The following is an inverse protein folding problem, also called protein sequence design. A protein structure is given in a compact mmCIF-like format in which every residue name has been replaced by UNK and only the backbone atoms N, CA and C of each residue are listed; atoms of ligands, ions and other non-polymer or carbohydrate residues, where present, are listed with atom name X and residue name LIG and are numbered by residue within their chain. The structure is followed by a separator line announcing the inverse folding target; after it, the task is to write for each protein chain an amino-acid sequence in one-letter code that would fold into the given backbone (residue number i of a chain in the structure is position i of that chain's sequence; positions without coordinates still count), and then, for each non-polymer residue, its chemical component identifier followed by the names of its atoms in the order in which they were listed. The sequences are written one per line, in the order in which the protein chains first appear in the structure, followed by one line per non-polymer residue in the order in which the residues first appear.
data_IF_242808419149
#
_entry.id   IF_242808419149
#
_cell.length_a   1.000
_cell.length_b   1.000
_cell.length_c   1.000
_cell.angle_alpha   90.00
_cell.angle_beta   90.00
_cell.angle_gamma   90.00
#
_symmetry.space_group_name_H-M   'P 1'
#
loop_
_entity.id
_entity.type
_entity.pdbx_description
1 polymer ?
#
# COMPACT_ATOMS: atom_id res chain seq x y z
N UNK A 1 93.66 11.40 23.94
CA UNK A 1 94.06 10.14 25.06
C UNK A 1 93.27 9.27 25.72
N UNK A 2 93.98 7.98 25.97
CA UNK A 2 93.81 7.09 27.00
C UNK A 2 92.50 7.69 28.04
N UNK A 3 92.05 6.70 28.61
CA UNK A 3 91.34 5.36 29.14
C UNK A 3 90.44 5.61 29.94
N UNK A 4 89.57 4.36 29.77
CA UNK A 4 89.02 3.80 30.80
C UNK A 4 87.51 4.07 32.22
N UNK A 5 86.85 4.00 32.82
CA UNK A 5 86.14 2.76 32.32
C UNK A 5 84.54 2.50 33.70
N UNK A 6 83.73 2.21 34.32
CA UNK A 6 83.15 0.63 33.80
C UNK A 6 82.04 -0.12 34.33
N UNK A 7 81.19 -0.69 33.70
CA UNK A 7 80.45 -1.54 33.66
C UNK A 7 78.89 -0.88 34.66
N UNK A 8 77.55 -1.69 34.57
CA UNK A 8 76.74 -2.08 34.14
C UNK A 8 75.20 -2.20 34.76
N UNK A 9 74.26 -2.47 33.72
CA UNK A 9 73.90 -3.25 32.25
C UNK A 9 72.47 -3.71 32.59
N UNK A 10 71.61 -3.17 31.57
CA UNK A 10 70.34 -4.25 31.28
C UNK A 10 70.25 -4.98 29.92
N UNK A 11 68.95 -5.49 29.63
CA UNK A 11 69.44 -5.71 28.07
C UNK A 11 67.51 -5.54 27.65
N UNK A 12 67.86 -5.61 26.42
CA UNK A 12 66.42 -5.10 25.34
C UNK A 12 65.41 -5.89 25.13
N UNK A 13 64.30 -5.71 25.07
CA UNK A 13 63.25 -7.03 25.05
C UNK A 13 62.33 -6.89 23.79
N UNK A 14 63.07 -7.40 22.65
CA UNK A 14 61.90 -7.70 21.79
C UNK A 14 61.09 -9.09 21.16
N UNK A 15 59.82 -8.88 20.90
CA UNK A 15 59.45 -9.78 20.99
C UNK A 15 59.35 -11.65 21.74
N UNK A 16 57.84 -11.43 22.18
CA UNK A 16 57.45 -12.66 22.27
C UNK A 16 56.01 -12.63 22.76
N UNK A 17 55.07 -11.86 21.90
CA UNK A 17 53.66 -11.90 21.71
C UNK A 17 53.35 -13.72 20.77
N UNK A 18 53.05 -14.59 21.88
CA UNK A 18 52.37 -15.64 21.66
C UNK A 18 51.79 -15.94 20.63
N UNK A 19 51.35 -16.49 19.58
CA UNK A 19 50.33 -17.12 18.32
C UNK A 19 49.01 -17.61 19.07
N UNK A 20 48.99 -18.45 20.14
CA UNK A 20 48.26 -18.88 20.96
C UNK A 20 47.22 -17.24 21.25
N UNK A 21 47.57 -16.33 22.24
CA UNK A 21 47.23 -15.19 22.31
C UNK A 21 45.88 -14.38 21.57
N UNK A 22 46.48 -14.09 20.31
CA UNK A 22 45.72 -14.18 19.27
C UNK A 22 44.36 -15.03 18.96
N UNK A 23 45.15 -16.35 19.14
CA UNK A 23 43.92 -17.44 19.11
C UNK A 23 42.59 -17.44 19.71
N UNK A 24 43.11 -17.55 21.48
CA UNK A 24 41.97 -17.29 22.05
C UNK A 24 41.07 -15.72 21.73
N UNK A 25 41.61 -15.02 21.62
CA UNK A 25 40.75 -13.99 21.47
C UNK A 25 39.68 -13.76 20.19
N UNK A 26 40.21 -14.60 19.01
CA UNK A 26 39.19 -14.84 18.18
C UNK A 26 38.31 -15.45 18.22
N UNK A 27 38.82 -17.14 19.37
CA UNK A 27 37.90 -18.15 19.50
C UNK A 27 36.43 -18.10 20.83
N UNK A 28 37.25 -16.68 21.47
CA UNK A 28 36.24 -15.76 22.34
C UNK A 28 35.28 -14.96 21.77
N UNK A 29 36.15 -13.91 20.77
CA UNK A 29 35.23 -13.26 19.97
C UNK A 29 34.11 -13.75 18.90
N UNK A 30 34.73 -15.14 18.51
CA UNK A 30 33.54 -15.83 17.29
C UNK A 30 32.70 -16.64 18.53
N UNK A 31 32.79 -17.37 19.72
CA UNK A 31 31.94 -17.84 20.93
C UNK A 31 30.57 -16.67 20.46
N UNK A 32 31.03 -15.29 21.64
CA UNK A 32 30.03 -14.18 21.37
C UNK A 32 29.42 -13.65 20.43
N UNK A 33 29.96 -13.87 19.44
CA UNK A 33 29.04 -13.46 18.40
C UNK A 33 28.29 -14.76 17.78
N UNK A 34 28.52 -15.99 18.15
CA UNK A 34 27.29 -16.79 17.92
C UNK A 34 26.61 -16.91 18.85
N UNK A 35 26.74 -16.78 20.60
CA UNK A 35 25.95 -16.44 21.11
C UNK A 35 24.70 -15.54 21.13
N UNK A 36 25.34 -14.39 20.23
CA UNK A 36 24.69 -12.91 20.41
C UNK A 36 23.64 -13.25 18.92
N UNK A 37 24.44 -13.83 17.60
CA UNK A 37 23.26 -14.39 16.58
C UNK A 37 22.20 -15.23 17.17
N UNK A 38 22.79 -16.53 17.69
CA UNK A 38 21.30 -17.48 18.38
C UNK A 38 20.76 -16.63 19.61
N UNK A 39 20.87 -15.90 20.49
CA UNK A 39 20.01 -14.81 21.01
C UNK A 39 19.13 -14.27 20.36
N UNK A 40 19.78 -13.26 19.58
CA UNK A 40 19.12 -11.98 18.68
C UNK A 40 18.41 -13.32 17.45
N UNK A 41 18.86 -14.54 17.10
CA UNK A 41 17.46 -15.36 16.49
C UNK A 41 16.45 -15.80 17.37
N UNK A 42 16.65 -16.09 18.41
CA UNK A 42 15.89 -16.41 19.57
C UNK A 42 14.92 -15.58 20.09
N UNK A 43 15.40 -14.02 20.03
CA UNK A 43 14.21 -13.29 20.47
C UNK A 43 13.62 -12.66 18.81
N UNK A 44 14.13 -12.42 17.71
CA UNK A 44 13.30 -12.49 16.49
C UNK A 44 12.25 -13.26 16.02
N UNK A 45 12.31 -14.66 16.78
CA UNK A 45 11.59 -15.74 16.31
C UNK A 45 10.68 -15.76 17.68
N UNK A 46 10.85 -15.19 18.40
CA UNK A 46 9.79 -15.12 19.93
C UNK A 46 8.90 -13.65 19.03
N UNK A 47 9.02 -13.18 18.34
CA UNK A 47 8.72 -11.69 18.13
C UNK A 47 7.91 -11.68 16.77
N UNK A 48 8.55 -12.56 16.09
CA UNK A 48 7.28 -12.83 14.78
C UNK A 48 6.75 -14.21 14.53
N UNK A 49 6.26 -14.85 15.93
CA UNK A 49 5.84 -15.91 16.30
C UNK A 49 4.89 -15.59 16.90
N UNK A 50 3.85 -14.63 17.79
CA UNK A 50 2.58 -14.69 17.51
C UNK A 50 1.98 -14.78 16.47
N UNK A 51 2.08 -15.95 15.59
CA UNK A 51 0.66 -16.15 14.98
C UNK A 51 -0.39 -16.74 15.64
N UNK A 52 -1.32 -15.91 15.43
CA UNK A 52 -2.91 -16.19 15.45
C UNK A 52 -3.55 -16.89 14.55
N UNK A 53 -3.70 -18.41 15.22
CA UNK A 53 -4.06 -19.58 14.79
C UNK A 53 -5.43 -19.84 14.70
N UNK A 54 -5.65 -19.78 13.63
CA UNK A 54 -7.25 -20.27 13.79
C UNK A 54 -7.80 -22.11 13.02
N UNK A 55 -7.66 -22.83 14.33
CA UNK A 55 -7.11 -24.46 14.29
C UNK A 55 -6.23 -24.42 13.97
N UNK A 56 -6.13 -25.79 13.70
CA UNK A 56 -4.82 -26.41 13.39
C UNK A 56 -3.56 -25.93 12.19
N UNK A 57 -4.13 -24.55 11.41
CA UNK A 57 -3.78 -23.68 10.76
C UNK A 57 -3.02 -22.73 10.66
N UNK A 58 -1.88 -22.09 10.36
CA UNK A 58 -1.86 -20.21 10.18
C UNK A 58 -2.83 -19.96 9.68
N UNK A 59 -2.39 -18.24 9.58
CA UNK A 59 -3.40 -17.32 9.17
C UNK A 59 -3.32 -17.61 7.27
N UNK A 60 -1.71 -17.13 6.84
CA UNK A 60 -1.02 -17.70 5.78
C UNK A 60 -1.92 -18.66 5.02
N UNK A 61 -1.95 -19.89 5.86
CA UNK A 61 -2.70 -21.38 5.23
C UNK A 61 -4.17 -21.04 4.91
N UNK A 62 -4.38 -20.51 5.90
CA UNK A 62 -6.02 -20.08 5.96
C UNK A 62 -6.38 -19.58 4.68
N UNK A 63 -5.54 -18.12 4.72
CA UNK A 63 -5.62 -16.98 3.72
C UNK A 63 -5.70 -17.34 2.18
N UNK A 64 -4.39 -18.71 1.82
CA UNK A 64 -4.46 -19.01 0.77
C UNK A 64 -5.67 -20.00 -0.02
N UNK A 65 -6.38 -20.50 1.27
CA UNK A 65 -7.57 -21.33 0.99
C UNK A 65 -8.96 -20.43 0.48
N UNK A 66 -9.12 -18.91 1.52
CA UNK A 66 -9.77 -17.67 0.98
C UNK A 66 -9.71 -17.58 -0.83
N UNK A 67 -10.83 -17.64 -1.55
CA UNK A 67 -10.82 -17.10 -3.21
C UNK A 67 -11.51 -15.59 -3.18
N UNK A 68 -11.08 -15.09 -3.84
CA UNK A 68 -11.87 -13.26 -4.51
C UNK A 68 -13.44 -13.58 -4.35
N UNK A 69 -13.98 -14.62 -4.58
CA UNK A 69 -15.37 -14.92 -4.88
C UNK A 69 -15.75 -14.29 -5.93
N UNK A 70 -17.00 -13.79 -5.59
CA UNK A 70 -17.63 -12.85 -7.13
C UNK A 70 -16.98 -11.59 -7.53
N UNK A 71 -15.42 -11.30 -7.00
CA UNK A 71 -15.32 -9.81 -7.37
C UNK A 71 -14.48 -10.33 -8.56
N UNK A 72 -13.74 -11.38 -8.30
CA UNK A 72 -13.09 -11.72 -9.48
C UNK A 72 -13.29 -12.56 -10.61
N UNK A 73 -15.07 -12.53 -10.80
CA UNK A 73 -15.72 -13.12 -11.51
C UNK A 73 -16.10 -12.39 -12.58
N UNK A 74 -15.83 -11.90 -13.88
CA UNK A 74 -16.20 -11.31 -15.14
C UNK A 74 -17.29 -11.65 -16.30
N UNK A 75 -17.84 -12.72 -15.47
CA UNK A 75 -19.07 -13.22 -16.29
C UNK A 75 -20.28 -12.78 -15.58
N UNK A 76 -20.07 -11.97 -14.54
CA UNK A 76 -21.46 -11.38 -13.49
C UNK A 76 -21.41 -10.13 -14.48
N UNK A 77 -23.02 -9.80 -15.18
CA UNK A 77 -22.95 -8.44 -15.85
C UNK A 77 -23.72 -7.80 -15.13
N UNK A 78 -24.27 -6.48 -15.07
CA UNK A 78 -25.12 -5.80 -14.17
C UNK A 78 -26.55 -5.48 -14.94
N UNK A 79 -27.71 -6.54 -14.55
CA UNK A 79 -28.32 -6.61 -15.27
C UNK A 79 -29.39 -5.30 -15.63
N UNK A 80 -30.08 -4.93 -16.87
CA UNK A 80 -31.08 -3.83 -16.99
C UNK A 80 -31.77 -3.47 -15.77
N UNK A 81 -31.87 -2.32 -15.80
CA UNK A 81 -32.59 -1.44 -14.32
C UNK A 81 -31.96 -1.20 -13.17
N UNK A 82 -30.53 -2.61 -13.07
CA UNK A 82 -30.39 -2.11 -11.62
C UNK A 82 -28.98 -0.66 -11.90
N UNK A 83 -29.06 -0.21 -10.63
CA UNK A 83 -28.22 1.39 -10.50
C UNK A 83 -26.54 0.91 -10.86
N UNK A 84 -26.31 -0.18 -10.26
CA UNK A 84 -25.16 -0.69 -10.29
C UNK A 84 -24.44 -2.41 -10.74
N UNK A 85 -23.15 -2.40 -10.55
CA UNK A 85 -22.93 -3.74 -10.88
C UNK A 85 -23.28 -4.35 -9.58
N UNK A 86 -23.95 -5.80 -9.36
CA UNK A 86 -24.36 -6.24 -8.01
C UNK A 86 -23.41 -7.58 -7.99
N UNK A 87 -22.58 -7.62 -6.58
CA UNK A 87 -21.98 -9.18 -6.59
C UNK A 87 -21.46 -9.50 -5.00
N UNK A 88 -21.71 -10.68 -4.92
CA UNK A 88 -21.30 -11.12 -3.34
C UNK A 88 -19.84 -10.80 -3.02
N UNK A 89 -19.94 -10.11 -1.92
CA UNK A 89 -18.26 -9.48 -1.36
C UNK A 89 -18.42 -10.43 0.34
N UNK A 90 -17.56 -11.35 -0.18
CA UNK A 90 -17.47 -12.03 1.49
C UNK A 90 -16.24 -11.41 2.37
N UNK A 91 -16.89 -9.79 3.06
CA UNK A 91 -15.69 -9.38 3.63
C UNK A 91 -15.09 -9.92 4.58
N UNK A 92 -15.01 -10.61 5.07
CA UNK A 92 -14.22 -11.32 5.82
C UNK A 92 -13.29 -11.93 5.32
N UNK A 93 -13.42 -12.62 4.47
CA UNK A 93 -12.52 -13.64 3.07
C UNK A 93 -10.98 -12.32 2.02
N UNK A 94 -12.27 -10.89 2.24
CA UNK A 94 -11.23 -9.97 1.19
C UNK A 94 -10.47 -9.23 2.05
N UNK A 95 -10.70 -9.08 3.51
CA UNK A 95 -10.65 -8.29 4.54
C UNK A 95 -8.88 -9.35 5.06
N UNK A 96 -8.63 -10.81 5.26
CA UNK A 96 -8.26 -11.78 4.94
C UNK A 96 -7.12 -11.69 4.11
N UNK A 97 -7.37 -11.96 2.92
CA UNK A 97 -6.96 -10.95 1.79
C UNK A 97 -6.40 -9.88 1.26
N UNK A 98 -6.71 -8.60 2.25
CA UNK A 98 -6.03 -8.26 2.32
C UNK A 98 -4.65 -7.59 3.58
N UNK A 99 -5.20 -8.49 4.47
CA UNK A 99 -4.03 -8.44 5.27
C UNK A 99 -2.85 -9.43 4.97
N UNK A 100 -3.03 -10.37 4.13
CA UNK A 100 -1.88 -11.43 3.84
C UNK A 100 -2.57 -11.61 2.01
N UNK A 101 -2.02 -11.27 1.08
CA UNK A 101 -2.05 -10.98 -0.31
C UNK A 101 -2.23 -11.77 -0.63
N UNK A 102 -2.45 -12.61 -1.38
CA UNK A 102 -2.34 -13.89 -2.28
C UNK A 102 -1.29 -13.83 -3.37
N UNK A 103 -0.88 -14.57 -3.79
CA UNK A 103 0.01 -15.42 -5.22
C UNK A 103 1.68 -14.46 -4.84
N UNK A 104 3.06 -14.68 -5.43
CA UNK A 104 3.86 -14.54 -5.19
C UNK A 104 4.52 -13.42 -6.00
N UNK A 105 5.30 -12.89 -4.76
CA UNK A 105 6.63 -11.44 -4.82
C UNK A 105 7.24 -12.21 -5.80
N UNK A 106 8.02 -11.10 -6.52
CA UNK A 106 9.27 -11.11 -7.25
C UNK A 106 10.28 -9.67 -7.12
N UNK A 107 11.35 -10.31 -7.07
CA UNK A 107 12.55 -9.13 -6.70
C UNK A 107 13.59 -9.77 -8.15
N UNK A 108 13.83 -8.94 -8.77
CA UNK A 108 13.06 -7.66 -9.39
C UNK A 108 11.66 -8.21 -9.65
N UNK A 109 11.04 -7.18 -10.15
CA UNK A 109 9.50 -7.12 -10.91
C UNK A 109 9.29 -7.48 -12.05
N UNK A 110 8.16 -8.16 -12.23
CA UNK A 110 8.26 -9.02 -13.56
C UNK A 110 8.05 -7.87 -14.77
N UNK A 111 8.86 -8.36 -16.00
CA UNK A 111 8.59 -7.73 -17.31
C UNK A 111 7.15 -7.70 -18.19
N UNK A 112 6.58 -8.57 -17.55
CA UNK A 112 5.51 -9.34 -18.57
C UNK A 112 4.70 -10.27 -17.47
N UNK A 113 3.47 -10.08 -17.60
CA UNK A 113 2.41 -11.43 -16.80
C UNK A 113 2.94 -12.52 -17.31
N UNK A 114 3.55 -13.86 -15.82
CA UNK A 114 3.37 -14.84 -16.13
C UNK A 114 2.31 -15.82 -17.03
N UNK A 115 2.86 -16.88 -17.93
CA UNK A 115 2.11 -16.78 -18.95
C UNK A 115 0.91 -18.08 -18.60
N UNK A 116 1.25 -19.09 -17.34
CA UNK A 116 0.04 -19.11 -16.86
C UNK A 116 -1.22 -18.10 -15.92
N UNK A 117 -0.89 -16.50 -16.11
CA UNK A 117 -1.35 -16.00 -15.23
C UNK A 117 -1.88 -14.74 -16.57
N UNK A 118 -0.82 -14.72 -17.45
CA UNK A 118 -1.88 -13.86 -18.56
C UNK A 118 -3.20 -13.81 -19.01
N UNK A 119 -4.03 -15.02 -19.30
CA UNK A 119 -5.42 -14.97 -19.26
C UNK A 119 -5.92 -13.47 -18.50
N UNK A 120 -5.47 -14.55 -17.44
CA UNK A 120 -6.31 -13.20 -16.04
C UNK A 120 -6.09 -11.69 -15.95
N UNK A 121 -5.03 -11.54 -16.17
CA UNK A 121 -4.15 -10.41 -16.33
C UNK A 121 -5.01 -9.20 -17.62
N UNK A 122 -5.28 -9.87 -18.29
CA UNK A 122 -5.57 -9.46 -19.11
C UNK A 122 -7.13 -9.45 -20.14
N UNK A 123 -7.77 -10.10 -18.64
CA UNK A 123 -9.88 -10.44 -18.53
C UNK A 123 -10.05 -11.38 -20.07
N UNK A 124 -8.61 -12.28 -20.58
CA UNK A 124 -8.76 -12.86 -21.63
C UNK A 124 -8.93 -11.95 -22.96
N UNK A 125 -8.57 -10.90 -23.01
CA UNK A 125 -7.84 -9.79 -24.35
C UNK A 125 -9.18 -8.76 -24.15
N UNK A 126 -9.68 -8.64 -23.12
CA UNK A 126 -10.56 -7.24 -23.11
C UNK A 126 -9.48 -6.11 -22.55
N UNK A 127 -8.29 -6.07 -21.96
CA UNK A 127 -7.47 -5.48 -22.02
C UNK A 127 -6.44 -5.63 -22.94
N UNK A 128 -6.44 -4.48 -23.59
CA UNK A 128 -5.18 -4.67 -24.63
C UNK A 128 -3.56 -4.30 -23.47
N UNK A 129 -2.99 -5.18 -23.65
CA UNK A 129 -1.15 -5.40 -23.18
C UNK A 129 -0.67 -4.38 -23.86
N UNK A 130 -0.15 -3.36 -22.94
CA UNK A 130 1.13 -2.57 -23.81
C UNK A 130 2.51 -3.08 -22.42
N UNK A 131 3.51 -2.98 -23.15
CA UNK A 131 4.68 -3.22 -22.44
C UNK A 131 5.48 -1.89 -21.82
N UNK A 132 5.30 -1.68 -20.36
CA UNK A 132 6.14 -0.49 -19.91
C UNK A 132 6.35 -0.74 -18.48
N UNK A 133 7.96 -1.32 -18.31
CA UNK A 133 8.44 -1.77 -17.01
C UNK A 133 9.12 -0.92 -16.17
N UNK A 134 8.47 -0.53 -14.94
CA UNK A 134 9.27 -0.10 -14.05
C UNK A 134 9.56 -1.36 -13.60
N UNK A 135 11.10 -1.10 -13.59
CA UNK A 135 12.59 -1.61 -11.62
C UNK A 135 11.99 -0.34 -10.86
N UNK A 136 11.03 -1.17 -9.98
CA UNK A 136 10.94 -0.53 -8.86
C UNK A 136 12.29 -0.68 -7.97
N UNK A 137 13.17 -0.35 -7.24
CA UNK A 137 13.92 -0.03 -6.20
C UNK A 137 13.47 0.47 -5.54
N UNK A 138 13.37 -0.43 -4.12
CA UNK A 138 12.63 -0.55 -2.84
C UNK A 138 13.20 0.52 -2.37
N UNK A 139 13.22 2.03 -1.92
CA UNK A 139 13.96 2.58 -1.65
C UNK A 139 13.67 3.15 0.25
N UNK A 140 14.73 2.38 0.47
CA UNK A 140 14.62 2.40 1.97
C UNK A 140 14.61 3.63 2.64
N UNK A 141 14.47 4.23 1.97
CA UNK A 141 14.45 6.34 2.64
C UNK A 141 12.91 6.43 3.53
N UNK A 142 13.21 5.95 4.47
CA UNK A 142 11.23 6.24 5.32
C UNK A 142 11.18 7.99 4.60
N UNK A 143 10.17 8.20 4.01
CA UNK A 143 9.89 9.27 3.58
C UNK A 143 9.13 10.43 4.64
N UNK A 144 9.77 11.30 5.52
CA UNK A 144 9.42 12.30 6.28
C UNK A 144 8.86 13.24 5.82
N UNK A 145 7.47 13.93 6.38
CA UNK A 145 6.80 15.05 6.22
C UNK A 145 6.67 15.75 7.43
N UNK A 146 7.79 16.67 7.60
CA UNK A 146 8.13 17.52 8.76
C UNK A 146 6.44 18.60 9.27
N UNK A 147 6.61 18.81 10.23
CA UNK A 147 5.48 19.79 11.08
C UNK A 147 5.65 21.37 9.76
N UNK A 148 7.00 21.84 9.45
CA UNK A 148 6.89 22.63 8.69
C UNK A 148 6.54 22.53 7.29
N UNK A 149 6.76 21.73 6.67
CA UNK A 149 6.84 21.03 5.65
C UNK A 149 5.12 21.18 5.13
N UNK A 150 4.28 20.52 6.36
CA UNK A 150 2.74 20.18 6.18
C UNK A 150 2.04 21.55 6.05
N UNK A 151 2.47 22.38 7.88
CA UNK A 151 2.32 23.61 7.56
C UNK A 151 2.13 24.29 6.01
N UNK A 152 3.22 24.55 5.19
CA UNK A 152 3.37 24.91 3.98
C UNK A 152 2.59 24.46 3.08
N UNK A 153 2.25 23.19 2.52
CA UNK A 153 1.27 22.52 2.00
C UNK A 153 0.56 22.94 2.19
N UNK A 154 -0.23 23.19 3.33
CA UNK A 154 -1.68 23.50 3.74
C UNK A 154 -2.07 24.74 3.49
N UNK A 155 -1.16 25.28 3.57
CA UNK A 155 -0.99 27.02 3.18
C UNK A 155 -0.90 27.33 1.38
N UNK A 156 -0.19 26.44 1.00
CA UNK A 156 -0.11 26.31 -0.59
C UNK A 156 -1.79 26.31 -1.35
N UNK A 157 -1.96 24.92 -0.55
CA UNK A 157 -3.46 25.02 -1.28
C UNK A 157 -4.45 25.51 -1.02
N UNK A 158 -4.67 26.56 0.44
CA UNK A 158 -5.45 27.44 0.72
C UNK A 158 -5.70 28.27 -0.37
N UNK A 159 -4.25 29.08 -0.54
CA UNK A 159 -3.95 29.73 -1.71
C UNK A 159 -3.93 29.22 -3.42
N UNK A 160 -5.07 28.13 -3.61
CA UNK A 160 -4.75 27.42 -4.35
C UNK A 160 -3.77 27.00 -5.45
N UNK A 161 -2.54 26.86 -4.81
CA UNK A 161 -0.70 26.73 -5.47
C UNK A 161 -1.10 24.78 -5.70
N UNK A 162 -0.95 24.61 -6.81
CA UNK A 162 -1.28 23.35 -7.21
C UNK A 162 -0.27 22.29 -6.46
N UNK A 163 -1.41 21.28 -5.50
CA UNK A 163 -0.18 19.96 -4.95
C UNK A 163 -0.27 18.88 -5.70
N UNK A 164 0.62 17.61 -5.38
CA UNK A 164 0.69 16.17 -6.30
C UNK A 164 1.19 16.71 -7.69
N UNK A 165 1.77 15.35 -8.31
CA UNK A 165 2.34 15.14 -9.33
C UNK A 165 1.89 15.13 -10.58
N UNK A 166 0.16 15.45 -10.26
CA UNK A 166 -0.88 14.87 -11.31
C UNK A 166 -1.39 16.37 -12.04
N UNK A 167 -0.87 17.59 -12.35
CA UNK A 167 -1.08 18.89 -12.31
C UNK A 167 -2.79 19.25 -12.33
N UNK A 168 -3.29 19.57 -13.55
CA UNK A 168 -4.53 19.91 -13.42
C UNK A 168 -5.77 18.69 -13.03
N UNK A 169 -5.07 17.72 -13.23
CA UNK A 169 -6.09 16.24 -12.54
C UNK A 169 -5.82 17.00 -11.16
N UNK A 170 -4.82 17.05 -10.62
CA UNK A 170 -5.10 17.54 -8.95
C UNK A 170 -6.10 18.71 -8.84
N UNK A 171 -6.10 19.32 -9.48
CA UNK A 171 -7.60 20.53 -9.61
C UNK A 171 -8.97 20.06 -9.83
N UNK A 172 -8.95 19.28 -10.67
CA UNK A 172 -9.95 18.40 -11.08
C UNK A 172 -10.33 17.61 -9.50
N UNK A 173 -9.52 17.16 -9.19
CA UNK A 173 -9.71 16.25 -7.52
C UNK A 173 -10.51 16.91 -6.88
N UNK A 174 -9.76 18.58 -6.42
CA UNK A 174 -10.15 19.11 -5.57
C UNK A 174 -11.78 19.96 -5.78
N UNK A 175 -11.32 20.03 -7.08
CA UNK A 175 -12.87 20.54 -7.38
C UNK A 175 -13.86 19.37 -6.92
N UNK A 176 -13.81 18.38 -7.07
CA UNK A 176 -14.77 17.08 -6.77
C UNK A 176 -15.26 17.05 -4.76
N UNK A 177 -13.52 17.34 -4.08
CA UNK A 177 -13.59 17.47 -3.09
C UNK A 177 -14.13 18.87 -2.51
N UNK A 178 -13.97 19.46 -3.08
CA UNK A 178 -15.31 20.85 -2.80
C UNK A 178 -16.43 20.79 -3.17
N UNK A 179 -17.16 19.86 -4.42
CA UNK A 179 -18.15 20.20 -4.21
C UNK A 179 -18.77 19.18 -3.36
N UNK A 180 -18.58 17.93 -2.52
CA UNK A 180 -18.69 17.47 -1.65
C UNK A 180 -18.46 18.08 0.11
N UNK A 181 -17.84 18.74 0.20
CA UNK A 181 -17.60 19.43 1.37
C UNK A 181 -18.34 19.66 2.65
N UNK A 182 -19.45 19.62 2.30
CA UNK A 182 -21.17 19.55 3.73
C UNK A 182 -20.52 17.74 3.58
N UNK A 183 -20.50 17.10 2.66
CA UNK A 183 -20.31 15.47 3.21
C UNK A 183 -18.84 14.86 4.01
N UNK A 184 -18.15 15.85 3.92
CA UNK A 184 -16.71 15.31 4.32
C UNK A 184 -16.64 16.30 5.47
N UNK A 185 -16.83 17.29 6.05
CA UNK A 185 -16.98 18.24 7.04
C UNK A 185 -16.68 17.53 8.27
N UNK A 186 -16.17 17.54 9.06
CA UNK A 186 -16.78 16.48 10.67
C UNK A 186 -15.92 15.30 10.88
N UNK A 187 -16.04 14.80 9.06
CA UNK A 187 -15.72 13.38 9.27
C UNK A 187 -14.11 12.75 9.04
N UNK A 188 -14.34 11.95 9.45
CA UNK A 188 -12.81 11.10 9.55
C UNK A 188 -12.74 10.31 8.08
N UNK A 189 -10.99 10.59 7.48
CA UNK A 189 -10.90 10.28 6.43
C UNK A 189 -9.72 9.07 5.70
N UNK A 190 -10.09 8.20 5.42
CA UNK A 190 -8.63 7.24 5.07
C UNK A 190 -8.25 7.24 3.37
N UNK A 191 -7.14 7.88 3.40
CA UNK A 191 -6.27 7.34 2.33
C UNK A 191 -5.83 6.34 2.12
N UNK A 192 -5.61 6.10 0.55
CA UNK A 192 -5.16 4.87 0.25
C UNK A 192 -4.14 5.09 -0.87
N UNK A 193 -2.56 4.84 -1.15
CA UNK A 193 -1.72 5.07 -1.67
C UNK A 193 -0.92 6.42 -1.29
N UNK A 194 -0.67 6.93 -0.16
CA UNK A 194 0.35 8.08 0.46
C UNK A 194 1.57 7.71 0.05
N UNK A 195 2.14 8.59 -0.89
CA UNK A 195 3.70 8.65 -1.18
C UNK A 195 3.88 10.14 -0.91
N UNK A 196 3.38 10.78 -0.98
CA UNK A 196 3.09 12.28 -1.01
C UNK A 196 1.96 13.46 -0.44
N UNK A 197 1.35 13.65 0.95
CA UNK A 197 0.26 13.88 1.37
C UNK A 197 -0.42 14.91 0.56
N UNK A 198 -0.49 14.80 -0.66
CA UNK A 198 -1.07 15.76 -1.31
C UNK A 198 -2.94 15.94 -1.19
N UNK A 199 -3.18 15.08 -1.06
CA UNK A 199 -5.06 14.60 -1.09
C UNK A 199 -5.34 14.44 0.77
N UNK A 200 -4.53 14.27 1.92
CA UNK A 200 -4.47 14.46 2.73
C UNK A 200 -4.71 15.98 3.19
N UNK A 201 -3.64 16.97 2.75
CA UNK A 201 -3.76 18.16 2.47
C UNK A 201 -4.82 19.25 2.10
N UNK A 202 -5.05 18.84 0.60
CA UNK A 202 -6.96 18.75 0.59
C UNK A 202 -7.88 19.00 0.90
N UNK A 203 -7.73 17.42 1.64
CA UNK A 203 -8.76 17.08 2.82
C UNK A 203 -8.72 17.69 4.07
N UNK A 204 -8.07 18.09 4.95
CA UNK A 204 -7.56 19.19 5.81
C UNK A 204 -8.46 20.62 5.60
N UNK A 205 -8.01 21.03 4.22
CA UNK A 205 -8.78 21.95 4.06
C UNK A 205 -10.79 22.35 3.45
N UNK A 206 -11.20 20.75 3.50
CA UNK A 206 -12.29 20.35 3.80
C UNK A 206 -13.71 20.71 5.44
N UNK A 207 -12.13 20.48 6.29
CA UNK A 207 -12.58 20.37 7.37
C UNK A 207 -13.15 19.22 8.35
N UNK A 208 -12.19 18.17 7.14
CA UNK A 208 -12.49 16.82 8.32
C UNK A 208 -11.64 16.99 9.65
N UNK A 209 -12.07 16.32 10.36
CA UNK A 209 -11.19 16.27 12.07
C UNK A 209 -10.40 15.56 11.60
N UNK A 210 -10.05 14.08 10.89
CA UNK A 210 -8.92 13.04 11.12
C UNK A 210 -8.85 12.86 9.63
N UNK A 211 -7.60 12.41 9.06
CA UNK A 211 -6.95 11.70 8.23
C UNK A 211 -6.04 10.24 8.36
N UNK A 212 -6.34 9.35 7.67
CA UNK A 212 -5.24 7.90 7.97
C UNK A 212 -5.23 7.86 6.71
N UNK A 213 -3.89 8.11 6.41
CA UNK A 213 -2.92 7.87 5.31
C UNK A 213 -2.58 6.74 5.22
N UNK A 214 -2.65 5.85 3.99
CA UNK A 214 -2.31 4.38 4.19
C UNK A 214 -1.63 3.49 3.28
N UNK A 215 -0.23 3.19 2.86
CA UNK A 215 0.45 2.66 2.24
C UNK A 215 1.36 1.14 2.34
N UNK A 216 1.87 0.40 1.67
CA UNK A 216 2.55 -0.37 1.86
C UNK A 216 3.94 -0.28 2.33
N UNK A 217 4.44 1.08 2.30
CA UNK A 217 5.68 1.16 2.78
C UNK A 217 5.20 2.92 4.20
N UNK A 218 5.85 2.14 5.03
CA UNK A 218 6.37 3.54 5.98
C UNK A 218 6.66 4.82 5.52
N UNK A 219 5.69 6.06 5.96
CA UNK A 219 6.07 7.13 5.58
C UNK A 219 5.74 7.99 7.28
N UNK A 220 6.52 8.72 7.82
CA UNK A 220 6.14 10.10 8.60
C UNK A 220 5.45 10.85 8.25
N UNK A 221 4.38 11.25 8.45
CA UNK A 221 3.69 13.17 8.31
C UNK A 221 3.45 13.28 9.86
N UNK A 222 4.19 14.47 10.19
CA UNK A 222 4.01 15.00 10.95
C UNK A 222 3.22 16.35 11.24
N UNK A 223 1.36 15.44 11.46
CA UNK A 223 0.36 16.83 11.38
C UNK A 223 0.01 16.00 12.84
N UNK A 224 -0.93 17.06 13.81
CA UNK A 224 -1.91 16.13 14.82
C UNK A 224 -3.15 15.72 14.40
N UNK A 225 -3.54 16.02 13.18
CA UNK A 225 -4.87 15.53 12.39
C UNK A 225 -4.55 14.43 11.72
N UNK A 226 -3.36 14.21 11.35
CA UNK A 226 -2.77 12.94 10.25
C UNK A 226 -2.33 11.65 10.96
N UNK A 227 -2.54 10.99 11.16
CA UNK A 227 -1.95 9.38 11.14
C UNK A 227 -1.60 8.63 9.58
N UNK A 228 -0.84 7.32 10.02
CA UNK A 228 -0.30 6.89 9.25
C UNK A 228 -0.64 5.42 9.58
N UNK A 229 -1.15 4.38 8.84
CA UNK A 229 -1.30 2.99 8.99
C UNK A 229 -0.92 2.01 7.37
N UNK A 230 0.15 0.83 8.06
CA UNK A 230 0.19 -0.11 7.04
C UNK A 230 -0.76 -0.29 6.57
N UNK A 231 -1.17 -1.21 4.95
CA UNK A 231 -2.52 -2.04 4.98
C UNK A 231 -2.93 -2.96 5.80
N UNK A 232 -2.01 -3.35 5.86
CA UNK A 232 -1.76 -4.71 6.86
C UNK A 232 -2.50 -4.64 8.42
N UNK A 233 -1.98 -3.57 8.56
CA UNK A 233 -2.38 -2.97 10.16
C UNK A 233 -4.55 -2.38 10.04
N UNK A 234 -4.26 -2.03 9.02
CA UNK A 234 -5.93 -1.17 9.00
C UNK A 234 -6.96 -2.43 8.30
N UNK A 235 -6.09 -3.80 7.99
CA UNK A 235 -7.17 -4.62 7.75
C UNK A 235 -7.42 -5.89 8.79
N UNK A 236 -6.05 -5.69 9.90
CA UNK A 236 -5.92 -6.67 10.95
C UNK A 236 -7.40 -6.04 11.93
N UNK A 237 -7.02 -4.68 12.16
CA UNK A 237 -7.94 -3.96 13.25
C UNK A 237 -9.46 -4.01 12.82
N UNK A 238 -9.69 -4.22 11.18
CA UNK A 238 -11.14 -4.17 10.74
C UNK A 238 -11.46 -5.89 11.05
N UNK A 239 -10.56 -6.56 10.33
CA UNK A 239 -10.70 -8.51 10.67
C UNK A 239 -11.10 -8.84 12.16
N UNK A 240 -10.82 -7.90 12.99
CA UNK A 240 -10.88 -8.23 14.83
C UNK A 240 -11.97 -7.13 15.10
N UNK A 241 -12.42 -6.28 14.12
CA UNK A 241 -13.88 -5.40 14.65
C UNK A 241 -13.08 -4.15 16.14
N UNK A 242 -11.79 -4.45 16.19
CA UNK A 242 -10.84 -3.14 16.61
C UNK A 242 -11.54 -1.78 16.22
N UNK A 243 -11.70 -1.07 15.11
CA UNK A 243 -11.95 -0.35 14.27
C UNK A 243 -13.55 -0.11 14.16
N UNK A 244 -13.66 1.28 14.36
CA UNK A 244 -15.59 1.49 13.45
C UNK A 244 -14.97 1.30 11.90
N UNK A 245 -15.82 1.10 11.54
CA UNK A 245 -16.11 1.51 10.06
C UNK A 245 -16.03 2.75 9.69
N UNK A 246 -15.79 2.87 8.76
CA UNK A 246 -15.03 3.90 7.52
C UNK A 246 -15.77 5.46 7.44
N UNK A 247 -15.94 6.36 7.86
CA UNK A 247 -16.73 7.77 6.58
C UNK A 247 -16.94 7.62 6.04
N UNK A 248 -15.98 7.97 5.42
CA UNK A 248 -15.20 8.64 4.12
C UNK A 248 -13.90 7.93 3.82
N UNK A 249 -13.70 6.97 2.41
CA UNK A 249 -12.32 6.78 1.68
C UNK A 249 -12.10 7.63 0.91
N UNK A 250 -10.80 7.91 0.10
CA UNK A 250 -9.97 7.99 -0.61
C UNK A 250 -9.02 7.35 -1.44
N UNK A 251 -9.09 7.07 -2.81
CA UNK A 251 -7.47 7.09 -3.45
C UNK A 251 -7.75 7.35 -4.77
N UNK A 252 -6.11 7.82 -5.13
CA UNK A 252 -5.78 8.78 -6.36
C UNK A 252 -4.95 8.41 -7.15
N UNK A 253 -4.99 7.50 -8.52
CA UNK A 253 -4.02 6.90 -9.03
C UNK A 253 -3.07 5.80 -8.03
N UNK A 254 -3.57 4.98 -7.38
CA UNK A 254 -2.62 3.91 -6.32
C UNK A 254 -3.53 3.02 -7.18
N UNK A 255 -4.69 2.68 -6.33
CA UNK A 255 -5.27 1.12 -6.93
C UNK A 255 -5.08 0.36 -8.06
N UNK A 256 -4.86 1.02 -9.08
CA UNK A 256 -4.45 0.31 -10.44
C UNK A 256 -3.12 0.02 -10.66
N UNK A 257 -2.40 -0.06 -9.85
CA UNK A 257 -1.44 -0.55 -9.41
C UNK A 257 -1.11 -2.04 -8.73
N UNK A 258 -2.19 -2.24 -7.75
CA UNK A 258 -2.14 -3.42 -7.12
C UNK A 258 -2.37 -4.80 -8.08
N UNK A 259 -1.40 -5.60 -7.14
CA UNK A 259 -1.21 -6.89 -8.15
C UNK A 259 -0.54 -6.91 -9.45
N UNK A 260 0.15 -6.13 -9.44
CA UNK A 260 1.20 -6.12 -10.77
C UNK A 260 2.36 -5.84 -9.96
N UNK A 261 2.34 -5.92 -8.43
CA UNK A 261 3.78 -6.87 -8.61
C UNK A 261 5.20 -5.03 -8.75
N UNK A 262 4.76 -4.17 -8.88
CA UNK A 262 5.69 -3.07 -8.80
C UNK A 262 5.72 -3.03 -7.46
N UNK A 263 5.33 -2.55 -6.36
CA UNK A 263 5.69 -2.33 -5.13
C UNK A 263 5.75 -3.32 -4.11
N UNK A 264 6.81 -4.73 -4.38
CA UNK A 264 6.86 -5.60 -3.79
C UNK A 264 5.47 -6.20 -3.80
N UNK A 265 4.22 -6.08 -4.07
CA UNK A 265 2.91 -6.62 -3.85
C UNK A 265 2.71 -8.04 -4.34
N UNK A 266 2.47 -8.85 -3.69
CA UNK A 266 2.30 -9.89 -4.81
C UNK A 266 1.82 -10.00 -5.92
N UNK A 267 1.75 -10.87 -7.17
CA UNK A 267 1.10 -10.77 -8.60
C UNK A 267 -0.48 -11.17 -8.00
N UNK A 268 -1.27 -10.44 -8.25
CA UNK A 268 -2.73 -10.86 -8.30
C UNK A 268 -3.47 -9.97 -9.26
N UNK A 269 -3.81 -10.83 -10.59
CA UNK A 269 -4.60 -10.03 -11.81
C UNK A 269 -6.06 -8.91 -10.88
N UNK A 270 -6.17 -9.52 -10.06
CA UNK A 270 -7.61 -9.01 -9.24
C UNK A 270 -7.70 -7.86 -8.46
N UNK A 271 -6.18 -7.68 -7.88
CA UNK A 271 -5.65 -7.11 -6.89
C UNK A 271 -6.19 -5.55 -6.59
N UNK A 272 -6.55 -4.75 -7.38
CA UNK A 272 -7.25 -3.46 -7.75
C UNK A 272 -8.98 -3.51 -7.65
N UNK A 273 -9.69 -4.79 -7.88
CA UNK A 273 -10.74 -5.13 -7.84
C UNK A 273 -11.41 -5.38 -6.36
N UNK A 274 -10.79 -6.17 -5.88
CA UNK A 274 -10.19 -6.58 -4.56
C UNK A 274 -10.31 -5.83 -3.34
N UNK A 275 -9.13 -4.55 -3.69
CA UNK A 275 -8.89 -2.98 -2.90
C UNK A 275 -10.17 -2.20 -3.07
N UNK A 276 -11.00 -2.22 -4.46
CA UNK A 276 -12.33 -1.56 -3.99
C UNK A 276 -13.14 -1.99 -3.79
N UNK A 277 -13.22 -3.47 -3.30
CA UNK A 277 -14.21 -4.16 -2.57
C UNK A 277 -14.17 -4.50 -1.09
N UNK A 278 -12.70 -4.46 -0.72
CA UNK A 278 -12.08 -4.49 0.64
C UNK A 278 -12.78 -2.92 1.37
N UNK A 279 -12.51 -1.57 0.46
CA UNK A 279 -13.06 -0.61 0.82
C UNK A 279 -14.79 -0.21 0.76
N UNK A 280 -15.47 -1.18 0.37
CA UNK A 280 -16.92 -1.29 0.34
C UNK A 280 -17.15 -1.86 1.72
N UNK A 281 -16.26 -2.92 1.69
CA UNK A 281 -16.16 -3.67 3.18
C UNK A 281 -15.78 -3.17 4.38
N UNK A 282 -15.20 -2.28 4.48
CA UNK A 282 -14.45 -1.39 5.47
C UNK A 282 -15.89 0.41 6.16
N UNK A 283 -16.33 0.29 4.84
CA UNK A 283 -17.03 1.16 4.95
C UNK A 283 -18.59 1.43 5.40
N UNK A 284 -19.33 2.47 6.18
CA UNK A 284 -20.35 2.23 6.63
C UNK A 284 -21.77 2.14 5.58
N UNK A 285 -22.60 2.21 5.71
CA UNK A 285 -23.59 1.91 5.38
C UNK A 285 -23.98 3.91 4.79
N UNK A 286 -24.33 3.71 3.60
CA UNK A 286 -24.18 5.24 2.68
C UNK A 286 -22.76 6.05 3.01
N UNK A 287 -22.11 5.79 3.38
CA UNK A 287 -20.37 6.26 3.06
C UNK A 287 -19.81 6.08 1.83
N UNK A 288 -18.64 7.02 1.89
CA UNK A 288 -18.71 7.73 0.31
C UNK A 288 -16.98 6.93 0.03
N UNK A 289 -16.93 6.67 -0.95
CA UNK A 289 -15.42 6.49 -1.26
C UNK A 289 -15.31 7.48 -2.87
N UNK A 290 -14.06 8.45 -2.91
CA UNK A 290 -13.73 9.12 -3.85
C UNK A 290 -12.58 8.44 -4.45
N UNK A 291 -12.65 8.22 -5.90
CA UNK A 291 -11.56 7.50 -6.27
C UNK A 291 -11.62 8.19 -8.19
N UNK A 292 -10.01 8.16 -7.91
CA UNK A 292 -9.50 8.69 -9.43
C UNK A 292 -8.40 7.73 -9.86
N UNK A 293 -8.83 7.78 -10.93
CA UNK A 293 -7.75 6.04 -11.96
C UNK A 293 -7.49 6.77 -13.56
N UNK A 294 -6.71 6.39 -14.10
CA UNK A 294 -6.46 6.48 -15.50
C UNK A 294 -7.54 6.01 -16.26
N UNK A 295 -8.87 6.09 -17.05
CA UNK A 295 -9.46 5.67 -18.03
C UNK A 295 -10.10 6.02 -18.91
N UNK A 296 -10.09 5.07 -19.96
CA UNK A 296 -10.13 5.50 -21.80
C UNK A 296 -11.75 5.26 -21.61
N UNK A 297 -12.46 6.44 -20.88
CA UNK A 297 -13.78 6.91 -20.66
C UNK A 297 -14.74 6.67 -22.20
N UNK A 298 -15.77 6.19 -22.24
CA UNK A 298 -16.50 5.15 -23.34
C UNK A 298 -16.09 4.41 -24.27
N UNK A 299 -15.01 3.59 -24.09
CA UNK A 299 -14.70 2.88 -24.14
C UNK A 299 -14.69 1.46 -23.64
N UNK A 300 -15.51 0.45 -24.06
CA UNK A 300 -15.00 -0.93 -23.61
C UNK A 300 -14.63 -1.39 -22.80
N UNK A 301 -13.67 -1.62 -23.67
CA UNK A 301 -11.94 -1.98 -23.76
C UNK A 301 -10.68 -1.37 -23.37
N UNK A 302 -9.90 -1.47 -22.52
CA UNK A 302 -8.93 -1.01 -21.47
C UNK A 302 -7.56 -1.31 -21.86
N UNK A 303 -6.46 -0.90 -21.28
CA UNK A 303 -5.31 -1.04 -21.27
C UNK A 303 -4.87 -2.27 -19.85
N UNK A 304 -3.78 -2.23 -19.99
CA UNK A 304 -3.10 -3.17 -18.91
C UNK A 304 -1.79 -2.68 -19.60
N UNK A 305 -0.67 -1.94 -18.54
CA UNK A 305 0.67 -1.12 -18.56
C UNK A 305 1.14 -2.37 -18.10
N UNK A 306 1.90 -3.26 -18.16
CA UNK A 306 2.27 -4.36 -17.15
C UNK A 306 3.89 -3.71 -17.38
N UNK A 307 4.60 -3.39 -15.71
CA UNK A 307 4.10 -3.54 -15.05
C UNK A 307 3.25 -2.44 -14.16
N UNK A 308 3.25 -1.19 -14.41
CA UNK A 308 2.95 0.14 -14.23
C UNK A 308 1.67 -0.02 -13.70
N UNK A 309 0.58 -0.18 -14.27
CA UNK A 309 -1.02 0.54 -13.63
C UNK A 309 -2.01 -0.16 -14.65
N UNK A 310 -2.95 -0.13 -14.66
CA UNK A 310 -4.29 -0.55 -15.40
C UNK A 310 -4.98 1.22 -15.92
N UNK A 311 -5.17 1.06 -16.88
CA UNK A 311 -6.12 2.26 -17.79
C UNK A 311 -7.52 1.51 -18.03
N UNK A 312 -8.35 1.97 -17.46
CA UNK A 312 -9.53 1.48 -17.74
C UNK A 312 -10.75 1.68 -18.84
N UNK A 313 -11.07 0.28 -19.26
CA UNK A 313 -12.56 0.66 -20.21
C UNK A 313 -13.93 0.53 -18.90
N UNK A 314 -14.82 0.77 -19.79
CA UNK A 314 -15.92 0.61 -19.15
C UNK A 314 -16.28 -0.61 -18.60
N UNK A 315 -16.16 -1.56 -18.93
CA UNK A 315 -16.17 -3.22 -18.54
C UNK A 315 -15.72 -3.20 -17.19
N UNK A 316 -14.25 -2.52 -17.15
CA UNK A 316 -13.68 -3.30 -16.04
C UNK A 316 -13.48 -1.85 -14.54
N UNK A 317 -14.32 -0.84 -15.14
CA UNK A 317 -15.08 0.21 -14.38
C UNK A 317 -16.34 -0.17 -13.92
N UNK A 318 -16.88 -0.89 -14.60
CA UNK A 318 -18.40 -1.72 -13.90
C UNK A 318 -17.80 -2.61 -12.74
N UNK A 319 -16.64 -3.82 -13.03
CA UNK A 319 -16.08 -4.37 -11.69
C UNK A 319 -15.81 -3.63 -10.15
N UNK A 320 -14.96 -2.43 -10.91
CA UNK A 320 -14.10 -1.91 -10.15
C UNK A 320 -15.01 -0.95 -9.43
N UNK A 321 -16.38 -0.45 -9.48
CA UNK A 321 -17.07 0.03 -8.86
C UNK A 321 -18.11 -1.13 -8.89
N UNK A 322 -18.17 -2.16 -8.27
CA UNK A 322 -19.03 -3.15 -7.94
C UNK A 322 -19.81 -2.45 -6.65
N UNK A 323 -21.07 -2.65 -6.25
CA UNK A 323 -21.88 -2.78 -5.01
C UNK A 323 -21.96 -1.27 -4.78
N UNK A 324 -21.33 -0.05 -5.41
CA UNK A 324 -21.46 1.35 -5.54
C UNK A 324 -22.43 2.13 -6.26
N UNK A 325 -22.98 2.99 -5.44
CA UNK A 325 -24.22 4.25 -6.01
C UNK A 325 -23.10 4.99 -6.31
N UNK A 326 -22.91 5.05 -7.54
CA UNK A 326 -21.95 6.11 -8.44
C UNK A 326 -22.66 7.56 -8.44
N UNK A 327 -22.68 8.39 -7.70
CA UNK A 327 -23.15 9.71 -7.61
C UNK A 327 -22.80 10.18 -8.58
N UNK A 328 -21.19 10.62 -8.62
CA UNK A 328 -20.74 12.03 -10.04
C UNK A 328 -19.48 10.94 -10.58
N UNK A 329 -19.20 11.19 -11.78
CA UNK A 329 -18.27 10.89 -12.31
C UNK A 329 -17.74 12.02 -13.81
N UNK A 330 -16.66 12.75 -13.14
CA UNK A 330 -16.02 13.73 -14.41
C UNK A 330 -14.61 13.35 -14.90
N UNK A 331 -14.17 13.57 -15.85
CA UNK A 331 -12.97 12.79 -17.14
C UNK A 331 -12.33 14.15 -16.83
N UNK A 332 -11.01 14.09 -16.86
CA UNK A 332 -9.98 15.27 -16.22
C UNK A 332 -8.80 14.62 -16.89
N UNK A 333 -8.21 15.25 -17.85
CA UNK A 333 -6.92 14.49 -18.51
C UNK A 333 -7.22 13.39 -18.78
N UNK A 334 -6.59 12.16 -18.30
CA UNK A 334 -6.64 10.57 -18.65
C UNK A 334 -7.33 9.97 -17.63
N UNK A 335 -7.73 10.75 -16.76
CA UNK A 335 -8.31 10.18 -15.28
C UNK A 335 -9.69 9.91 -15.09
N UNK A 336 -10.42 9.44 -14.78
CA UNK A 336 -11.96 9.61 -14.86
C UNK A 336 -12.12 9.67 -12.86
N UNK A 337 -12.91 10.22 -12.44
CA UNK A 337 -12.54 10.92 -11.10
C UNK A 337 -14.02 10.81 -10.40
N UNK A 338 -14.41 10.18 -10.11
CA UNK A 338 -15.87 9.27 -9.80
C UNK A 338 -16.08 9.65 -7.99
N UNK A 339 -17.24 9.84 -7.54
CA UNK A 339 -17.86 9.85 -6.22
C UNK A 339 -18.47 8.94 -6.18
N UNK A 340 -18.65 7.92 -5.48
CA UNK A 340 -19.31 6.72 -5.09
C UNK A 340 -19.47 6.73 -3.95
N UNK A 341 -20.94 5.94 -3.40
CA UNK A 341 -21.68 5.95 -2.29
C UNK A 341 -21.88 4.73 -2.05
N UNK A 342 -21.69 4.01 -0.80
CA UNK A 342 -22.16 2.48 -0.33
C UNK A 342 -23.58 2.43 -0.01
N UNK A 343 -24.25 1.31 -0.48
CA UNK A 343 -25.75 1.87 -0.85
C UNK A 343 -25.99 2.02 1.07
N UNK A 344 -27.23 2.47 1.59
CA UNK A 344 -27.83 2.69 3.01
C UNK A 344 -28.36 0.51 3.01
N UNK A 345 -28.36 0.22 4.44
CA UNK A 345 -28.60 -0.95 4.72
C UNK A 345 -30.28 -1.00 4.22
N UNK A 346 -30.66 -1.85 4.14
CA UNK A 346 -32.33 -1.92 3.94
C UNK A 346 -32.82 -2.73 5.70
#
# INVERSE_FOLDING_TARGET
MALFSNRRSFPSWKTLFSVGALVAILLTAAYWYRTFQEVTRGKIVAEVSKQTTVGNITMAEYALKLTCGQVCDYNIQKREGDAFLKKEFNCHSLLVRMKVPPGKVYDPPLRTPPPGLMSAFTQNGALQLKHFYFKYAKKAFQTSFSSKLMANMIDMDKRNVMLGSYEYMSAGFKHVLKAFENELKGKRVTVIGTQVPWVEVMLLNTGVTNVTAVDYNEINIEHPSISFKLVTQLAEEHIKKENKQLDVVVSFSSIEHAGLGRYGDPLNPYGDLEAAAQVWCMLIPGGLFFLGVPAECGKEKGTLVFNGHRIYGEARLQHLTANFIQLQRIIVGDHAIMVLRKPLAN
#
